data_IF_676184987437
#
_entry.id   IF_676184987437
#
_cell.length_a   1.000
_cell.length_b   1.000
_cell.length_c   1.000
_cell.angle_alpha   90.00
_cell.angle_beta   90.00
_cell.angle_gamma   90.00
#
_symmetry.space_group_name_H-M   'P 1'
#
loop_
_entity.id
_entity.type
_entity.pdbx_description
1 polymer ?
#
# COMPACT_ATOMS: atom_id res chain seq x y z
N UNK A 1 -22.89 -23.51 -0.33
CA UNK A 1 -21.80 -23.24 -1.00
C UNK A 1 -20.32 -23.79 0.05
N UNK A 2 -19.48 -24.34 -0.90
CA UNK A 2 -18.43 -24.70 0.00
C UNK A 2 -17.13 -23.86 0.29
N UNK A 3 -16.49 -23.84 1.30
CA UNK A 3 -15.12 -22.99 1.62
C UNK A 3 -14.39 -22.63 0.54
N UNK A 4 -14.19 -23.84 -0.40
CA UNK A 4 -13.38 -23.61 -1.50
C UNK A 4 -14.29 -22.31 -2.51
N UNK A 5 -15.10 -22.33 -2.97
CA UNK A 5 -16.10 -21.25 -3.53
C UNK A 5 -15.84 -20.10 -2.91
N UNK A 6 -16.49 -20.31 -1.52
CA UNK A 6 -16.00 -19.14 -1.08
C UNK A 6 -14.83 -18.09 -0.69
N UNK A 7 -13.60 -18.98 -0.43
CA UNK A 7 -12.19 -18.40 -0.57
C UNK A 7 -12.34 -17.98 -2.01
N UNK A 8 -12.57 -18.50 -3.39
CA UNK A 8 -12.54 -18.07 -4.76
C UNK A 8 -12.50 -16.75 -4.87
N UNK A 9 -14.52 -16.60 -3.79
CA UNK A 9 -15.19 -15.25 -4.29
C UNK A 9 -14.59 -14.34 -3.70
N UNK A 10 -13.43 -14.97 -2.56
CA UNK A 10 -12.79 -13.51 -1.58
C UNK A 10 -11.77 -13.25 -2.49
N UNK A 11 -10.82 -13.91 -2.73
CA UNK A 11 -9.52 -14.05 -3.73
C UNK A 11 -10.04 -13.12 -5.45
N UNK A 12 -11.37 -13.44 -5.79
CA UNK A 12 -11.84 -12.95 -6.89
C UNK A 12 -11.88 -11.20 -6.41
N UNK A 13 -12.72 -11.12 -5.74
CA UNK A 13 -13.23 -9.84 -5.17
C UNK A 13 -11.75 -8.51 -4.89
N UNK A 14 -10.72 -9.33 -4.34
CA UNK A 14 -9.27 -8.89 -4.38
C UNK A 14 -8.92 -8.48 -5.09
N UNK A 15 -9.05 -9.68 -5.97
CA UNK A 15 -8.33 -9.14 -7.21
C UNK A 15 -8.98 -7.82 -8.06
N UNK A 16 -10.33 -8.29 -8.35
CA UNK A 16 -11.31 -6.73 -8.99
C UNK A 16 -10.91 -5.99 -8.01
N UNK A 17 -10.48 -5.51 -6.65
CA UNK A 17 -10.71 -4.30 -5.92
C UNK A 17 -9.24 -3.69 -6.30
N UNK A 18 -8.04 -4.94 -6.93
CA UNK A 18 -6.78 -4.05 -7.60
C UNK A 18 -6.51 -3.96 -8.49
N UNK A 19 -7.45 -4.47 -9.48
CA UNK A 19 -7.45 -3.94 -10.90
C UNK A 19 -7.96 -2.66 -10.71
N UNK A 20 -8.47 -2.10 -9.87
CA UNK A 20 -8.57 -1.04 -10.34
C UNK A 20 -8.25 0.38 -9.83
N UNK A 21 -7.71 1.59 -10.27
CA UNK A 21 -6.41 2.37 -10.20
C UNK A 21 -7.11 3.13 -8.66
N UNK A 22 -6.40 3.34 -7.83
CA UNK A 22 -6.40 3.51 -6.63
C UNK A 22 -6.43 5.45 -6.81
N UNK A 23 -7.14 5.98 -6.41
CA UNK A 23 -6.98 7.35 -6.47
C UNK A 23 -6.57 7.94 -5.04
N UNK A 24 -6.14 8.86 -5.32
CA UNK A 24 -5.70 9.24 -3.64
C UNK A 24 -6.54 10.10 -2.54
N UNK A 25 -7.52 10.15 -3.09
CA UNK A 25 -8.44 10.27 -2.13
C UNK A 25 -9.17 9.31 -1.39
N UNK A 26 -9.47 8.13 -1.98
CA UNK A 26 -9.73 6.92 -1.53
C UNK A 26 -8.89 6.08 -1.23
N UNK A 27 -7.22 6.30 -1.31
CA UNK A 27 -6.48 5.29 -0.92
C UNK A 27 -6.94 4.30 0.69
N UNK A 28 -6.70 5.34 1.67
CA UNK A 28 -7.10 4.99 2.78
C UNK A 28 -8.85 3.80 3.16
N UNK A 29 -9.42 4.35 2.07
CA UNK A 29 -10.46 3.08 2.19
C UNK A 29 -10.13 1.99 1.47
N UNK A 30 -9.76 2.13 0.20
CA UNK A 30 -8.84 1.01 -0.64
C UNK A 30 -7.78 0.18 0.38
N UNK A 31 -7.24 0.31 1.31
CA UNK A 31 -6.50 -0.19 2.03
C UNK A 31 -6.71 -0.73 2.89
N UNK A 32 -8.40 0.14 3.27
CA UNK A 32 -9.01 -0.73 4.64
C UNK A 32 -9.87 -2.04 3.77
N UNK A 33 -10.46 -1.63 2.75
CA UNK A 33 -11.19 -3.32 1.78
C UNK A 33 -10.26 -4.14 1.60
N UNK A 34 -9.20 -3.90 1.78
CA UNK A 34 -8.07 -4.85 1.17
C UNK A 34 -7.42 -5.52 2.46
N UNK A 35 -7.31 -5.14 3.30
CA UNK A 35 -7.31 -5.79 4.70
C UNK A 35 -8.49 -6.38 4.93
N UNK A 36 -9.45 -5.66 4.86
CA UNK A 36 -10.73 -6.73 5.32
C UNK A 36 -10.40 -8.30 4.57
N UNK A 37 -10.74 -7.89 3.00
CA UNK A 37 -10.51 -9.60 1.84
C UNK A 37 -9.17 -10.28 2.07
N UNK A 38 -8.15 -9.56 2.70
CA UNK A 38 -7.26 -10.41 3.34
C UNK A 38 -7.06 -11.27 4.26
N UNK A 39 -7.76 -10.68 5.71
CA UNK A 39 -8.16 -11.45 6.76
C UNK A 39 -9.47 -12.03 6.58
N UNK A 40 -10.32 -12.00 5.45
CA UNK A 40 -11.73 -12.95 5.10
C UNK A 40 -10.79 -13.86 4.55
N UNK A 41 -10.21 -13.89 4.03
CA UNK A 41 -9.41 -14.94 3.27
C UNK A 41 -8.24 -15.97 4.09
N UNK A 42 -7.53 -15.18 5.10
CA UNK A 42 -7.22 -15.85 5.95
C UNK A 42 -7.94 -16.96 6.74
N UNK A 43 -8.97 -16.53 7.27
CA UNK A 43 -10.02 -17.54 7.96
C UNK A 43 -10.20 -18.30 6.88
N UNK A 44 -10.91 -18.31 6.25
CA UNK A 44 -11.22 -19.16 4.96
C UNK A 44 -10.20 -20.52 4.77
N UNK A 45 -9.09 -19.80 4.37
CA UNK A 45 -7.47 -20.80 4.39
C UNK A 45 -7.64 -21.82 5.68
N UNK A 46 -7.59 -21.56 6.74
CA UNK A 46 -7.41 -22.11 7.68
C UNK A 46 -8.68 -23.10 7.96
N UNK A 47 -9.97 -22.65 7.57
CA UNK A 47 -11.02 -24.10 7.10
C UNK A 47 -10.94 -24.86 6.41
N UNK A 48 -10.16 -24.94 4.82
CA UNK A 48 -9.77 -25.82 3.89
C UNK A 48 -9.58 -27.50 4.62
N UNK A 49 -10.18 -28.36 4.41
CA UNK A 49 -9.92 -29.80 4.62
C UNK A 49 -10.28 -30.10 3.18
N UNK A 50 -9.56 -31.33 3.11
CA UNK A 50 -9.82 -32.46 1.80
C UNK A 50 -10.54 -33.70 2.31
N UNK A 51 -11.34 -34.37 1.54
CA UNK A 51 -11.25 -34.56 0.52
C UNK A 51 -11.89 -33.20 -0.82
N UNK A 52 -11.53 -32.74 -1.76
CA UNK A 52 -11.99 -31.80 -2.79
C UNK A 52 -12.56 -32.66 -3.33
N UNK A 53 -13.56 -32.50 -4.32
CA UNK A 53 -14.09 -32.04 -5.87
C UNK A 53 -13.05 -31.36 -7.22
N UNK A 54 -13.85 -32.56 -8.26
CA UNK A 54 -12.99 -32.04 -9.11
C UNK A 54 -13.22 -30.56 -9.61
N UNK A 55 -14.50 -30.07 -9.73
CA UNK A 55 -14.96 -28.77 -9.57
C UNK A 55 -14.04 -27.63 -8.45
N UNK A 56 -13.91 -28.24 -6.93
CA UNK A 56 -12.44 -27.89 -6.45
C UNK A 56 -11.59 -27.22 -6.71
N UNK A 57 -10.69 -28.17 -7.12
CA UNK A 57 -9.44 -28.57 -7.65
C UNK A 57 -9.49 -27.44 -9.19
N UNK A 58 -10.23 -27.55 -9.39
CA UNK A 58 -10.29 -25.70 -10.81
C UNK A 58 -10.34 -25.03 -10.44
N UNK A 59 -11.43 -24.27 -9.51
CA UNK A 59 -11.53 -23.06 -8.34
C UNK A 59 -9.91 -22.98 -7.89
N UNK A 60 -9.02 -23.75 -7.12
CA UNK A 60 -8.16 -23.99 -6.62
C UNK A 60 -6.89 -23.32 -7.73
N UNK A 61 -6.63 -24.26 -8.51
CA UNK A 61 -6.05 -23.83 -9.56
C UNK A 61 -6.24 -22.19 -10.37
N UNK A 62 -7.25 -21.57 -10.15
CA UNK A 62 -7.72 -20.85 -10.49
C UNK A 62 -7.56 -19.24 -9.76
N UNK A 63 -7.59 -19.93 -8.31
CA UNK A 63 -6.92 -19.15 -7.42
C UNK A 63 -5.51 -18.54 -6.80
N UNK A 64 -4.78 -19.74 -7.71
CA UNK A 64 -3.10 -19.62 -7.89
C UNK A 64 -2.69 -18.74 -8.47
N UNK A 65 -3.11 -18.49 -9.57
CA UNK A 65 -3.27 -17.90 -11.00
C UNK A 65 -3.36 -16.27 -10.18
N UNK A 66 -4.82 -16.17 -9.61
CA UNK A 66 -4.87 -14.61 -9.30
C UNK A 66 -4.39 -14.49 -7.99
N UNK A 67 -3.78 -15.30 -7.17
CA UNK A 67 -3.03 -14.62 -6.09
C UNK A 67 -1.26 -14.44 -6.46
N UNK A 68 -0.65 -15.20 -7.86
CA UNK A 68 0.10 -14.40 -7.83
C UNK A 68 -0.04 -12.97 -8.57
N UNK A 69 -1.24 -12.54 -9.12
CA UNK A 69 -1.57 -11.50 -9.77
C UNK A 69 -1.73 -10.17 -8.57
N UNK A 70 -2.64 -10.81 -8.04
CA UNK A 70 -2.43 -10.36 -6.68
C UNK A 70 -1.31 -9.75 -5.89
N UNK A 71 -0.32 -10.81 -5.89
CA UNK A 71 1.00 -10.42 -4.92
C UNK A 71 1.59 -9.13 -6.11
N UNK A 72 1.54 -9.15 -7.16
CA UNK A 72 2.19 -8.18 -7.90
C UNK A 72 1.59 -6.82 -7.73
N UNK A 73 0.32 -6.92 -7.87
CA UNK A 73 -0.02 -5.24 -7.87
C UNK A 73 -0.35 -4.86 -6.05
N UNK A 74 -0.76 -5.69 -5.35
CA UNK A 74 -0.13 -4.95 -4.33
C UNK A 74 1.35 -4.54 -3.48
N UNK A 75 2.54 -5.09 -4.14
CA UNK A 75 3.61 -4.97 -4.53
C UNK A 75 3.69 -3.06 -5.01
N UNK A 76 3.22 -3.47 -6.21
CA UNK A 76 3.13 -2.01 -7.09
C UNK A 76 2.56 -1.09 -5.98
N UNK A 77 1.42 -1.09 -5.62
CA UNK A 77 0.40 -0.44 -4.68
C UNK A 77 1.48 -0.03 -3.53
N UNK A 78 1.92 -1.25 -3.10
CA UNK A 78 2.82 -0.67 -1.81
C UNK A 78 4.17 0.73 -2.12
N UNK A 79 4.29 0.60 -3.09
CA UNK A 79 5.81 1.46 -3.82
C UNK A 79 4.79 2.54 -4.13
N UNK A 80 3.73 2.76 -4.47
CA UNK A 80 2.99 3.97 -4.90
C UNK A 80 2.75 4.95 -3.50
N UNK A 81 2.37 4.19 -2.27
CA UNK A 81 2.25 4.97 -1.40
C UNK A 81 3.31 5.13 -0.77
N UNK A 82 4.63 4.58 -0.46
CA UNK A 82 6.06 5.00 -0.11
C UNK A 82 6.56 5.86 -0.97
N UNK A 83 6.47 6.10 -2.57
CA UNK A 83 7.16 7.52 -3.40
C UNK A 83 5.78 8.67 -3.30
N UNK A 84 4.53 8.36 -2.62
CA UNK A 84 3.40 9.65 -2.75
C UNK A 84 4.33 10.10 -0.94
N UNK A 85 4.62 9.30 0.03
CA UNK A 85 5.11 9.75 1.31
C UNK A 85 6.51 10.76 1.10
N UNK A 86 7.14 9.93 0.16
CA UNK A 86 8.37 10.49 -0.19
C UNK A 86 8.37 11.68 -0.32
N UNK A 87 7.79 11.93 -1.65
CA UNK A 87 7.59 12.85 -2.37
C UNK A 87 6.35 14.48 -0.99
N UNK A 88 5.47 14.20 -0.50
CA UNK A 88 4.95 14.87 0.69
C UNK A 88 6.21 14.86 1.65
N UNK A 89 7.16 14.60 1.82
CA UNK A 89 8.67 14.56 2.75
C UNK A 89 9.22 15.77 2.30
N UNK A 90 9.50 15.63 1.04
CA UNK A 90 10.20 16.30 0.22
C UNK A 90 9.65 18.05 -0.22
N UNK A 91 7.98 17.70 -0.50
CA UNK A 91 7.65 19.17 -0.69
C UNK A 91 7.38 20.06 0.91
N UNK A 92 7.54 19.15 2.07
CA UNK A 92 7.37 19.95 3.10
C UNK A 92 9.39 20.84 3.63
N UNK A 93 9.90 20.03 3.33
CA UNK A 93 11.32 20.51 3.40
C UNK A 93 11.72 21.68 2.73
N UNK A 94 11.00 21.56 1.03
CA UNK A 94 11.16 22.53 0.05
C UNK A 94 10.64 24.14 0.79
N UNK A 95 9.52 23.52 1.34
CA UNK A 95 8.40 24.51 1.55
C UNK A 95 9.43 25.24 2.59
N UNK A 96 9.59 24.62 4.12
CA UNK A 96 10.27 25.25 5.43
C UNK A 96 11.80 25.73 4.64
N UNK A 97 12.14 25.50 4.01
CA UNK A 97 13.51 26.66 3.30
C UNK A 97 12.97 27.64 2.93
N UNK A 98 12.08 28.00 1.94
CA UNK A 98 11.47 29.06 1.92
C UNK A 98 11.24 29.55 2.69
N UNK A 99 10.47 29.22 3.29
CA UNK A 99 9.76 30.14 4.57
C UNK A 99 10.89 30.65 5.70
N UNK A 100 11.70 30.41 5.76
CA UNK A 100 12.89 30.96 6.07
C UNK A 100 14.75 31.65 5.48
N UNK A 101 14.11 32.04 4.88
CA UNK A 101 15.25 33.45 4.25
C UNK A 101 16.30 33.87 5.01
N UNK A 102 15.52 34.21 6.30
CA UNK A 102 16.06 35.19 7.38
C UNK A 102 16.35 34.51 8.79
N UNK A 103 16.45 33.61 8.68
CA UNK A 103 17.08 32.77 9.96
C UNK A 103 18.28 33.58 9.72
N UNK A 104 18.84 34.33 10.87
CA UNK A 104 19.93 35.08 11.53
C UNK A 104 20.72 33.60 11.34
N UNK A 105 21.45 33.60 10.47
CA UNK A 105 23.06 33.19 10.35
C UNK A 105 23.53 33.75 11.93
N UNK A 106 23.88 33.05 12.72
CA UNK A 106 24.49 33.38 13.78
C UNK A 106 25.69 34.11 13.81
N UNK A 107 25.75 34.89 12.71
CA UNK A 107 27.18 35.93 12.71
C UNK A 107 27.69 36.00 14.22
N UNK A 108 28.73 35.11 14.50
CA UNK A 108 29.49 35.08 15.94
C UNK A 108 29.94 35.93 15.62
N UNK A 109 29.96 37.54 16.58
CA UNK A 109 30.34 38.87 15.91
C UNK A 109 31.72 38.59 15.96
N UNK A 110 32.11 38.81 14.72
CA UNK A 110 33.76 39.54 14.61
C UNK A 110 33.45 40.89 15.06
N UNK A 111 33.46 41.84 16.29
CA UNK A 111 34.16 43.31 16.03
C UNK A 111 35.44 43.29 15.28
N UNK A 112 35.20 44.26 14.04
CA UNK A 112 36.34 44.97 13.32
C UNK A 112 36.86 45.36 14.65
N UNK A 113 38.48 45.35 15.23
CA UNK A 113 39.28 45.76 15.54
C UNK A 113 40.06 46.57 14.49
N UNK A 114 39.23 48.26 14.50
CA UNK A 114 40.20 49.14 13.78
C UNK A 114 40.93 49.63 14.76
N UNK A 115 42.16 49.70 15.06
CA UNK A 115 43.46 50.92 15.44
C UNK A 115 44.73 50.37 15.64
N UNK A 116 45.45 50.52 14.58
CA UNK A 116 46.61 51.61 14.62
C UNK A 116 47.20 51.13 13.33
#
# INVERSE_FOLDING_TARGET
>A
MSVVSELYSVTKELYELLEQPTRKEKRDETIEAIQRLLSQRDVLIQQLQPPYSEEEQELGMQMVSLNEAIGEKLQQLKQQIQQDLKALKQKKMANQNYMNPYEPLAIDGMFYDKKR
#
